data_IF_011283467066
#
_entry.id   IF_011283467066
#
_cell.length_a   1.000
_cell.length_b   1.000
_cell.length_c   1.000
_cell.angle_alpha   90.00
_cell.angle_beta   90.00
_cell.angle_gamma   90.00
#
_symmetry.space_group_name_H-M   'P 1'
#
loop_
_entity.id
_entity.type
_entity.pdbx_description
1 polymer ?
#
# COMPACT_ATOMS: atom_id res chain seq x y z
N UNK A 1 9.40 14.63 -1.26
CA UNK A 1 8.47 14.08 -0.44
C UNK A 1 9.32 12.87 -0.36
N UNK A 2 9.17 12.77 1.63
CA UNK A 2 10.07 12.00 2.01
C UNK A 2 8.95 10.79 1.84
N UNK A 3 9.10 9.23 2.17
CA UNK A 3 8.33 8.14 1.77
C UNK A 3 6.95 7.99 3.48
N UNK A 4 7.13 8.76 4.76
CA UNK A 4 5.74 9.30 5.03
C UNK A 4 4.83 10.07 4.10
N UNK A 5 5.20 11.20 3.69
CA UNK A 5 5.03 12.08 3.13
C UNK A 5 3.86 11.19 1.95
N UNK A 6 4.73 10.60 0.65
CA UNK A 6 4.16 10.07 -0.15
C UNK A 6 3.07 9.10 0.31
N UNK A 7 3.26 8.16 1.26
CA UNK A 7 1.92 7.34 1.95
C UNK A 7 0.98 8.53 1.85
N UNK A 8 0.79 9.60 2.98
CA UNK A 8 0.08 10.06 3.43
C UNK A 8 -0.89 11.03 2.20
N UNK A 9 -0.28 10.84 0.98
CA UNK A 9 -0.55 11.16 -0.44
C UNK A 9 -1.48 10.80 -0.45
N UNK A 10 -0.97 9.53 -0.76
CA UNK A 10 -1.78 8.12 -1.43
C UNK A 10 -3.13 7.72 -0.39
N UNK A 11 -3.17 7.96 0.85
CA UNK A 11 -4.01 7.31 1.83
C UNK A 11 -5.47 8.85 1.96
N UNK A 12 -4.67 9.62 0.96
CA UNK A 12 -5.62 11.03 1.15
C UNK A 12 -6.29 11.38 -0.57
N UNK A 13 -5.59 10.42 -1.41
CA UNK A 13 -5.97 10.96 -3.03
C UNK A 13 -5.94 9.78 -3.55
N UNK A 14 -5.79 8.75 -3.31
CA UNK A 14 -6.33 7.33 -4.04
C UNK A 14 -6.89 6.46 -3.48
N UNK A 15 -7.58 6.52 -4.45
CA UNK A 15 -9.70 5.14 -4.48
C UNK A 15 -9.02 3.88 -4.38
N UNK A 16 -8.01 3.39 -4.94
CA UNK A 16 -7.71 2.20 -4.64
C UNK A 16 -6.45 1.70 -3.40
N UNK A 17 -6.36 2.69 -2.36
CA UNK A 17 -5.85 2.43 -1.47
C UNK A 17 -7.21 1.93 0.03
N UNK A 18 -8.15 2.16 -0.26
CA UNK A 18 -9.18 1.14 0.52
C UNK A 18 -9.56 0.18 -0.05
N UNK A 19 -9.44 -0.03 -1.34
CA UNK A 19 -9.26 -1.48 -2.24
C UNK A 19 -8.44 -2.51 -1.66
N UNK A 20 -7.31 -1.67 -1.80
CA UNK A 20 -5.71 -2.80 -1.26
C UNK A 20 -6.08 -3.38 0.46
N UNK A 21 -6.44 -1.78 1.18
CA UNK A 21 -6.84 -2.54 2.96
C UNK A 21 -7.64 -3.61 3.12
N UNK A 22 -8.93 -3.55 2.12
CA UNK A 22 -9.59 -4.43 2.30
C UNK A 22 -8.66 -6.14 1.67
N UNK A 23 -8.53 -6.00 0.46
CA UNK A 23 -7.98 -7.51 0.57
C UNK A 23 -7.35 -7.66 0.93
N UNK A 24 -6.12 -6.92 1.66
CA UNK A 24 -4.80 -6.86 2.66
C UNK A 24 -5.35 -7.43 4.02
N UNK A 25 -6.65 -6.77 4.53
CA UNK A 25 -6.98 -7.61 5.85
C UNK A 25 -7.58 -8.18 5.99
N UNK A 26 -8.47 -8.96 4.62
CA UNK A 26 -8.70 -10.23 4.19
C UNK A 26 -7.99 -11.39 4.49
N UNK A 27 -6.99 -11.19 3.59
CA UNK A 27 -5.56 -11.76 3.90
C UNK A 27 -4.97 -12.32 5.21
N UNK A 28 -4.88 -11.24 5.94
CA UNK A 28 -4.60 -11.48 7.35
C UNK A 28 -5.48 -11.90 8.59
N UNK A 29 -6.96 -11.77 7.94
CA UNK A 29 -7.51 -12.64 8.72
C UNK A 29 -7.52 -14.18 8.73
N UNK A 30 -7.58 -14.43 7.65
CA UNK A 30 -7.63 -15.72 7.07
C UNK A 30 -6.17 -15.93 7.21
N UNK A 31 -5.17 -16.02 7.13
CA UNK A 31 -3.98 -16.72 7.91
C UNK A 31 -4.16 -16.46 9.27
N UNK A 32 -4.45 -15.82 9.64
CA UNK A 32 -5.03 -15.35 11.59
C UNK A 32 -6.13 -16.28 11.77
N UNK A 33 -6.87 -16.70 11.04
CA UNK A 33 -7.52 -18.09 11.64
C UNK A 33 -6.98 -19.61 11.65
N UNK A 34 -5.92 -19.68 10.76
CA UNK A 34 -4.99 -20.65 10.47
C UNK A 34 -4.40 -20.67 11.49
N UNK A 35 -3.58 -19.95 12.38
CA UNK A 35 -3.04 -20.05 13.64
C UNK A 35 -3.51 -20.52 14.22
N UNK A 36 -2.68 -21.45 15.57
CA UNK A 36 -2.99 -22.34 17.06
C UNK A 36 -4.24 -20.83 17.82
N UNK A 37 -5.29 -21.40 18.04
CA UNK A 37 -5.71 -20.89 18.86
C UNK A 37 -5.25 -20.06 19.64
N UNK A 38 -4.07 -20.35 20.74
CA UNK A 38 -3.65 -19.65 21.98
C UNK A 38 -2.60 -19.09 21.00
N UNK A 39 -1.96 -18.77 19.57
CA UNK A 39 -1.46 -17.77 19.04
C UNK A 39 -1.64 -17.09 18.13
N UNK A 40 -3.13 -16.90 17.94
CA UNK A 40 -4.15 -15.95 17.33
C UNK A 40 -3.78 -14.59 17.89
N UNK A 41 -3.99 -14.22 16.82
CA UNK A 41 -3.49 -12.58 16.87
C UNK A 41 -4.71 -11.87 16.67
N UNK A 42 -4.94 -10.44 18.09
CA UNK A 42 -6.24 -9.58 18.49
C UNK A 42 -5.54 -8.46 17.33
N UNK A 43 -7.11 -8.18 16.98
CA UNK A 43 -7.28 -7.20 16.15
C UNK A 43 -6.38 -6.18 16.02
N UNK A 44 -5.73 -5.03 16.76
CA UNK A 44 -4.92 -4.13 16.66
C UNK A 44 -3.31 -5.17 15.86
N UNK A 45 -2.84 -6.54 16.26
CA UNK A 45 -2.20 -6.84 16.13
C UNK A 45 -2.02 -6.95 13.83
N UNK A 46 -3.58 -7.93 13.41
CA UNK A 46 -4.39 -8.17 12.38
C UNK A 46 -3.90 -6.60 11.46
N UNK A 47 -4.35 -5.41 11.86
CA UNK A 47 -4.42 -3.93 11.58
C UNK A 47 -2.78 -3.71 11.33
N UNK A 48 -2.24 -3.87 12.32
CA UNK A 48 -0.70 -3.86 12.41
C UNK A 48 -0.08 -4.33 11.02
N UNK A 49 -0.14 -5.52 10.61
CA UNK A 49 0.12 -6.58 9.61
C UNK A 49 -0.46 -5.90 8.65
N UNK A 50 -1.72 -5.34 7.99
CA UNK A 50 -2.03 -4.77 7.05
C UNK A 50 -1.63 -3.76 6.90
N UNK A 51 -1.61 -2.60 7.98
CA UNK A 51 -0.64 -1.54 7.54
C UNK A 51 0.72 -1.59 7.04
N UNK A 52 1.61 -2.73 7.48
CA UNK A 52 2.59 -3.08 6.97
C UNK A 52 2.66 -3.50 6.00
N UNK A 53 1.77 -4.54 5.04
CA UNK A 53 1.67 -4.79 3.63
C UNK A 53 1.28 -3.39 2.52
N UNK A 54 1.02 -2.66 3.29
CA UNK A 54 0.23 -1.80 2.40
C UNK A 54 1.50 -0.53 2.05
N UNK A 55 2.60 -0.07 3.56
CA UNK A 55 4.06 0.20 3.12
C UNK A 55 5.15 -0.68 2.41
N UNK A 56 4.77 -2.18 2.19
CA UNK A 56 5.80 -2.82 1.74
C UNK A 56 5.59 -2.99 0.36
N UNK A 57 4.12 -3.18 0.20
CA UNK A 57 3.56 -2.75 -1.53
C UNK A 57 3.94 -1.25 -2.20
N UNK A 58 4.02 -0.19 -1.40
CA UNK A 58 3.93 1.19 -1.98
C UNK A 58 5.26 1.46 -1.97
N UNK A 59 6.51 0.95 -1.80
CA UNK A 59 7.99 1.14 -1.45
C UNK A 59 8.49 1.01 -2.85
N UNK A 60 8.43 0.20 -3.49
CA UNK A 60 8.82 -0.20 -5.32
C UNK A 60 8.65 1.18 -6.01
N UNK A 61 6.35 1.88 -5.31
CA UNK A 61 6.82 2.62 -6.21
C UNK A 61 7.50 3.67 -6.12
N UNK A 62 7.58 4.27 -4.62
CA UNK A 62 8.36 5.48 -4.23
C UNK A 62 9.64 5.67 -4.79
N UNK A 63 10.32 4.16 -4.46
CA UNK A 63 11.66 4.26 -5.01
C UNK A 63 12.19 4.62 -6.68
N UNK A 64 11.13 4.15 -7.41
CA UNK A 64 10.67 4.65 -8.91
C UNK A 64 11.08 6.04 -8.98
N UNK A 65 9.97 6.74 -8.44
CA UNK A 65 9.53 8.36 -8.11
C UNK A 65 10.44 8.97 -7.67
N UNK A 66 11.18 8.57 -6.80
CA UNK A 66 12.62 9.31 -6.07
C UNK A 66 13.30 9.65 -7.06
N UNK A 67 13.49 8.49 -7.93
CA UNK A 67 14.86 8.04 -8.59
C UNK A 67 14.69 9.03 -9.80
N UNK A 68 13.42 8.81 -10.76
CA UNK A 68 13.08 9.87 -11.71
C UNK A 68 13.13 11.26 -11.62
N UNK A 69 12.26 11.89 -10.45
CA UNK A 69 11.70 13.28 -10.05
C UNK A 69 13.28 13.71 -9.02
N UNK A 70 13.84 13.32 -8.42
CA UNK A 70 15.14 14.08 -7.95
C UNK A 70 14.94 14.77 -6.90
N UNK A 71 13.86 15.17 -6.34
CA UNK A 71 13.58 16.39 -5.88
C UNK A 71 12.91 15.97 -4.22
N UNK A 72 13.21 16.71 -3.12
CA UNK A 72 12.66 16.26 -1.92
C UNK A 72 11.40 17.48 -2.31
N UNK A 73 10.84 18.39 -2.78
CA UNK A 73 9.69 19.32 -2.82
C UNK A 73 8.80 18.45 -3.04
N UNK A 74 7.13 18.71 -1.94
CA UNK A 74 6.17 17.67 -2.51
C UNK A 74 5.33 18.09 -3.66
N UNK A 75 5.43 19.53 -4.12
CA UNK A 75 4.73 19.85 -5.10
C UNK A 75 5.47 19.81 -6.62
N UNK A 76 6.88 19.20 -7.07
CA UNK A 76 6.75 18.35 -8.05
C UNK A 76 6.79 17.14 -8.03
N UNK A 77 6.44 16.28 -7.10
CA UNK A 77 6.16 15.14 -6.89
C UNK A 77 4.76 14.79 -7.22
N UNK A 78 3.62 15.60 -6.80
CA UNK A 78 2.21 15.80 -7.54
C UNK A 78 2.38 16.38 -9.01
N UNK A 79 3.06 17.33 -9.06
CA UNK A 79 2.88 17.36 -10.78
C UNK A 79 3.46 16.24 -11.53
N UNK A 80 4.07 15.33 -10.85
CA UNK A 80 4.79 14.35 -12.09
C UNK A 80 3.66 13.48 -11.83
N UNK A 81 3.36 12.77 -10.84
CA UNK A 81 2.07 11.85 -10.54
C UNK A 81 0.60 11.82 -11.70
N UNK A 82 0.82 12.94 -11.89
CA UNK A 82 -0.55 13.77 -12.29
C UNK A 82 0.08 13.75 -13.92
N UNK A 83 0.93 14.00 -14.29
CA UNK A 83 1.70 14.41 -15.69
C UNK A 83 2.17 13.07 -16.39
N UNK A 84 2.17 11.98 -15.44
CA UNK A 84 2.41 10.36 -15.79
C UNK A 84 1.10 9.79 -15.59
N UNK A 85 0.17 10.08 -15.03
CA UNK A 85 -0.81 9.22 -14.70
C UNK A 85 -0.75 7.86 -14.26
N UNK A 86 0.29 8.38 -12.89
CA UNK A 86 0.79 7.59 -11.68
C UNK A 86 -0.20 6.56 -10.89
N UNK A 87 -1.50 7.46 -10.56
CA UNK A 87 -2.62 6.85 -9.93
C UNK A 87 -3.35 6.03 -10.78
N UNK A 88 -3.93 6.01 -11.98
CA UNK A 88 -4.46 5.34 -13.00
C UNK A 88 -3.47 3.70 -13.03
N UNK A 89 -2.30 4.11 -13.60
CA UNK A 89 -1.58 2.99 -13.45
C UNK A 89 -1.25 1.81 -12.33
N UNK A 90 -1.34 2.92 -10.74
CA UNK A 90 -1.75 2.26 -9.58
C UNK A 90 -2.66 1.83 -9.36
N UNK A 91 -4.51 1.98 -10.17
CA UNK A 91 -5.22 1.47 -9.77
C UNK A 91 -5.37 0.18 -10.79
N UNK A 92 -5.23 -0.02 -11.84
CA UNK A 92 -5.11 -1.16 -12.30
C UNK A 92 -4.00 -2.20 -11.64
N UNK A 93 -3.11 -2.03 -11.33
CA UNK A 93 -2.04 -2.78 -10.46
C UNK A 93 -2.96 -3.18 -9.38
N UNK A 94 -3.63 -2.70 -8.92
CA UNK A 94 -4.66 -2.96 -7.11
C UNK A 94 -5.59 -3.48 -7.67
N UNK A 95 -6.60 -3.61 -8.83
CA UNK A 95 -7.67 -4.36 -9.50
C UNK A 95 -7.04 -5.66 -9.72
N UNK A 96 -6.22 -5.88 -10.06
CA UNK A 96 -5.11 -7.44 -10.72
C UNK A 96 -4.92 -7.90 -9.12
N UNK A 97 -4.24 -6.96 -8.33
CA UNK A 97 -3.68 -7.53 -7.21
C UNK A 97 -4.70 -8.68 -6.44
N UNK A 98 -4.34 -9.97 -6.11
CA UNK A 98 -4.67 -11.01 -5.71
C UNK A 98 -3.51 -11.26 -4.81
N UNK A 99 -3.92 -11.50 -2.74
CA UNK A 99 -2.80 -12.05 -2.04
C UNK A 99 -3.00 -13.59 -2.30
N UNK A 100 -2.10 -14.20 -2.79
CA UNK A 100 -2.21 -15.62 -3.13
C UNK A 100 -1.61 -15.80 -1.83
N UNK A 101 -2.35 -17.50 -0.96
CA UNK A 101 -2.23 -18.35 -0.12
C UNK A 101 -0.49 -18.74 -0.22
N UNK A 102 0.55 -17.84 0.32
CA UNK A 102 1.45 -18.43 -0.19
C UNK A 102 1.98 -19.48 0.74
N UNK A 103 1.64 -20.92 0.26
CA UNK A 103 1.55 -22.18 0.96
C UNK A 103 2.75 -22.63 1.67
#
# INVERSE_FOLDING_TARGET
MTYKEFLEYLENNFDGYEVFMEKAAAYQHLKNQKRPVKSRWNENKVQKATNEMWKKAMQPLYDTLKREIKSGISYKWIEYIEQHEVLEGLRDAMADLSFDEAS
#
